data_IF_070824251119
#
_entry.id   IF_070824251119
#
_cell.length_a   1.000
_cell.length_b   1.000
_cell.length_c   1.000
_cell.angle_alpha   90.00
_cell.angle_beta   90.00
_cell.angle_gamma   90.00
#
_symmetry.space_group_name_H-M   'P 1'
#
loop_
_entity.id
_entity.type
_entity.pdbx_description
1 polymer ?
#
# COMPACT_ATOMS: atom_id res chain seq x y z
N UNK A 1 -31.72 -62.40 -72.55
CA UNK A 1 -33.43 -62.02 -72.94
C UNK A 1 -33.82 -62.11 -70.91
N UNK A 2 -34.03 -60.90 -70.31
CA UNK A 2 -34.52 -59.62 -71.60
C UNK A 2 -34.51 -58.56 -70.52
N UNK A 3 -34.42 -57.72 -71.53
CA UNK A 3 -33.74 -56.36 -70.95
C UNK A 3 -35.22 -55.53 -70.90
N UNK A 4 -35.56 -55.25 -69.88
CA UNK A 4 -36.89 -54.06 -69.91
C UNK A 4 -36.19 -52.66 -69.50
N UNK A 5 -36.23 -51.86 -70.51
CA UNK A 5 -35.95 -50.27 -69.88
C UNK A 5 -37.40 -49.84 -69.14
N UNK A 6 -36.48 -48.49 -68.05
CA UNK A 6 -37.04 -47.47 -67.94
C UNK A 6 -36.61 -46.72 -68.08
N UNK A 7 -37.30 -45.41 -69.19
CA UNK A 7 -36.16 -44.30 -69.19
C UNK A 7 -37.02 -42.95 -68.20
N UNK A 8 -36.32 -42.04 -68.14
CA UNK A 8 -36.70 -40.60 -67.23
C UNK A 8 -37.03 -40.63 -66.06
N UNK A 9 -35.99 -39.47 -65.45
CA UNK A 9 -36.48 -39.05 -64.66
C UNK A 9 -35.70 -38.25 -64.64
N UNK A 10 -35.79 -36.89 -64.61
CA UNK A 10 -35.67 -35.68 -64.96
C UNK A 10 -34.47 -34.90 -64.30
N UNK A 11 -33.72 -33.68 -64.73
CA UNK A 11 -33.22 -32.77 -64.61
C UNK A 11 -33.54 -32.40 -63.72
N UNK A 12 -32.87 -31.69 -62.47
CA UNK A 12 -33.40 -30.84 -61.35
C UNK A 12 -32.11 -30.13 -60.75
N UNK A 13 -30.82 -29.87 -61.28
CA UNK A 13 -29.97 -29.01 -60.11
C UNK A 13 -31.17 -27.79 -59.18
N UNK A 14 -31.02 -28.89 -57.87
CA UNK A 14 -31.80 -28.20 -56.79
C UNK A 14 -30.84 -26.84 -56.89
N UNK A 15 -31.41 -25.82 -56.20
CA UNK A 15 -30.77 -24.46 -56.06
C UNK A 15 -29.95 -24.14 -54.79
N UNK A 16 -29.12 -23.49 -54.81
CA UNK A 16 -28.51 -22.85 -53.76
C UNK A 16 -28.48 -23.23 -52.00
N UNK A 17 -27.31 -23.64 -51.75
CA UNK A 17 -26.87 -23.20 -50.25
C UNK A 17 -27.69 -21.52 -49.46
N UNK A 18 -28.70 -21.63 -49.29
CA UNK A 18 -29.71 -20.81 -48.29
C UNK A 18 -30.31 -20.96 -46.73
N UNK A 19 -29.50 -21.76 -46.52
CA UNK A 19 -29.71 -21.61 -45.09
C UNK A 19 -28.80 -21.35 -43.82
N UNK A 20 -28.01 -20.15 -43.94
CA UNK A 20 -28.17 -18.82 -43.25
C UNK A 20 -27.39 -17.97 -43.67
N UNK A 21 -27.69 -17.62 -44.64
CA UNK A 21 -27.87 -15.91 -45.36
C UNK A 21 -27.82 -14.86 -44.40
N UNK A 22 -27.06 -14.53 -43.56
CA UNK A 22 -26.92 -13.20 -42.06
C UNK A 22 -27.44 -12.84 -42.72
N UNK A 23 -29.29 -12.63 -42.07
CA UNK A 23 -29.54 -11.67 -42.46
C UNK A 23 -29.04 -10.16 -42.26
N UNK A 24 -29.33 -8.80 -43.32
CA UNK A 24 -28.56 -7.87 -43.19
C UNK A 24 -28.80 -7.04 -41.50
N UNK A 25 -30.22 -7.41 -41.13
CA UNK A 25 -30.37 -6.85 -40.03
C UNK A 25 -29.52 -7.02 -38.65
N UNK A 26 -28.98 -8.87 -38.57
CA UNK A 26 -28.13 -9.34 -37.45
C UNK A 26 -26.92 -8.30 -37.78
N UNK A 27 -26.17 -7.64 -38.64
CA UNK A 27 -25.16 -6.78 -38.27
C UNK A 27 -25.52 -5.38 -37.63
N UNK A 28 -26.80 -4.97 -38.08
CA UNK A 28 -27.07 -3.55 -37.42
C UNK A 28 -27.15 -3.74 -35.91
N UNK A 29 -28.16 -5.12 -35.84
CA UNK A 29 -28.57 -5.44 -34.28
C UNK A 29 -27.10 -5.76 -33.33
N UNK A 30 -26.01 -6.45 -33.83
CA UNK A 30 -24.40 -6.55 -33.04
C UNK A 30 -23.92 -4.73 -32.99
N UNK A 31 -24.15 -3.82 -34.03
CA UNK A 31 -23.27 -2.68 -33.87
C UNK A 31 -24.63 -2.22 -32.81
N UNK A 32 -25.73 -2.12 -32.90
CA UNK A 32 -26.48 -1.02 -31.33
C UNK A 32 -25.93 -2.79 -30.10
N UNK A 33 -25.89 -3.51 -30.28
CA UNK A 33 -25.27 -4.23 -29.13
C UNK A 33 -24.42 -4.04 -28.71
N UNK A 34 -22.89 -3.47 -29.25
CA UNK A 34 -21.90 -3.01 -29.12
C UNK A 34 -21.91 -2.01 -28.61
N UNK A 35 -22.85 -0.50 -28.96
CA UNK A 35 -22.71 0.63 -29.01
C UNK A 35 -23.37 0.50 -27.52
N UNK A 36 -24.68 -0.07 -27.08
CA UNK A 36 -25.15 -0.13 -25.84
C UNK A 36 -23.92 -1.05 -24.67
N UNK A 37 -23.47 -1.80 -24.61
CA UNK A 37 -22.72 -2.07 -23.88
C UNK A 37 -21.41 -1.37 -23.54
N UNK A 38 -20.71 -1.10 -24.82
CA UNK A 38 -20.03 0.66 -24.36
C UNK A 38 -20.98 1.84 -23.34
N UNK A 39 -21.85 2.03 -23.96
CA UNK A 39 -22.40 2.73 -23.14
C UNK A 39 -22.67 2.46 -21.83
N UNK A 40 -23.54 1.33 -21.58
CA UNK A 40 -23.43 0.93 -20.61
C UNK A 40 -22.07 0.61 -19.25
N UNK A 41 -20.77 0.58 -20.09
CA UNK A 41 -19.68 0.68 -19.37
C UNK A 41 -19.05 1.84 -18.70
N UNK A 42 -19.10 2.96 -20.20
CA UNK A 42 -19.02 4.04 -19.77
C UNK A 42 -20.10 5.07 -18.35
N UNK A 43 -21.15 4.22 -18.27
CA UNK A 43 -22.19 5.14 -17.25
C UNK A 43 -21.88 4.18 -16.17
N UNK A 44 -21.03 3.23 -16.07
CA UNK A 44 -21.33 2.41 -14.62
C UNK A 44 -20.70 3.83 -13.50
N UNK A 45 -21.58 3.09 -12.46
CA UNK A 45 -20.71 4.41 -11.62
C UNK A 45 -19.93 3.85 -11.02
N UNK A 46 -18.46 5.14 -10.76
CA UNK A 46 -17.56 4.57 -9.92
C UNK A 46 -18.09 4.56 -8.36
N UNK A 47 -17.24 2.54 -8.15
CA UNK A 47 -17.79 2.34 -6.61
C UNK A 47 -16.88 3.70 -5.58
N UNK A 48 -17.70 3.67 -4.96
CA UNK A 48 -17.27 5.01 -3.61
C UNK A 48 -16.91 3.98 -2.50
N UNK A 49 -15.97 4.82 -1.66
CA UNK A 49 -15.79 4.35 -0.46
C UNK A 49 -15.85 5.11 0.32
N UNK A 50 -16.05 5.06 1.82
CA UNK A 50 -15.50 5.98 3.00
C UNK A 50 -14.41 5.87 3.39
N UNK A 51 -13.45 6.90 3.33
CA UNK A 51 -12.40 7.28 4.12
C UNK A 51 -12.09 8.56 5.00
N UNK A 52 -11.51 8.19 6.33
CA UNK A 52 -11.22 9.25 6.90
C UNK A 52 -10.24 10.42 6.66
N UNK A 53 -10.30 11.48 6.78
CA UNK A 53 -10.36 12.89 6.72
C UNK A 53 -9.44 13.19 8.26
N UNK A 54 -8.19 13.54 8.51
CA UNK A 54 -8.29 14.42 9.74
C UNK A 54 -8.62 15.93 9.19
N UNK A 55 -9.19 16.51 10.74
CA UNK A 55 -10.12 17.56 10.47
C UNK A 55 -9.39 19.09 10.82
N UNK A 56 -8.66 18.35 12.16
CA UNK A 56 -7.47 19.12 13.10
C UNK A 56 -6.07 18.87 13.02
N UNK A 57 -5.41 19.34 13.02
CA UNK A 57 -4.16 19.19 13.14
C UNK A 57 -4.03 18.05 14.52
N UNK A 58 -3.43 16.97 14.33
CA UNK A 58 -2.92 16.09 14.98
C UNK A 58 -1.54 15.18 15.16
N UNK A 59 -0.70 15.70 16.52
CA UNK A 59 0.74 15.80 16.93
C UNK A 59 0.85 14.35 17.16
N UNK A 60 2.26 14.00 16.79
CA UNK A 60 2.52 12.45 17.08
C UNK A 60 2.36 11.95 17.99
N UNK A 61 2.20 10.52 18.63
CA UNK A 61 1.56 10.33 19.34
C UNK A 61 0.38 10.81 20.43
N UNK A 62 -0.34 11.61 19.48
CA UNK A 62 -1.77 11.97 19.91
C UNK A 62 -2.77 11.21 19.46
N UNK A 63 -4.02 10.42 19.89
CA UNK A 63 -4.78 10.08 19.38
C UNK A 63 -5.79 10.85 18.45
N UNK A 64 -6.04 10.28 16.82
CA UNK A 64 -6.59 10.23 15.88
C UNK A 64 -8.22 10.18 16.19
N UNK A 65 -8.75 9.65 17.21
CA UNK A 65 -10.21 9.99 17.62
C UNK A 65 -10.37 11.15 17.68
N UNK A 66 -12.05 11.01 17.23
CA UNK A 66 -12.47 12.28 17.35
C UNK A 66 -11.89 13.19 16.32
N UNK A 67 -10.81 13.47 15.70
CA UNK A 67 -10.07 14.03 14.74
C UNK A 67 -10.54 14.23 13.30
N UNK A 68 -11.06 12.93 13.14
CA UNK A 68 -11.57 12.93 12.26
C UNK A 68 -12.96 12.48 11.18
N UNK A 69 -13.08 13.22 10.30
CA UNK A 69 -13.98 12.78 9.31
C UNK A 69 -14.02 12.15 7.81
N UNK A 70 -15.31 11.16 8.17
CA UNK A 70 -15.36 10.46 6.98
C UNK A 70 -16.19 10.87 5.76
N UNK A 71 -15.23 10.78 4.35
CA UNK A 71 -15.82 11.62 3.17
C UNK A 71 -15.82 10.25 1.90
N UNK A 72 -16.82 10.29 1.34
CA UNK A 72 -16.68 9.64 0.18
C UNK A 72 -15.53 10.09 -1.27
N UNK A 73 -15.07 9.14 -1.36
CA UNK A 73 -14.14 9.37 -2.56
C UNK A 73 -14.42 8.28 -3.07
N UNK A 74 -13.63 8.15 -4.18
CA UNK A 74 -13.76 6.65 -5.25
C UNK A 74 -12.73 5.85 -5.02
N UNK A 75 -13.72 4.89 -5.04
CA UNK A 75 -13.14 3.25 -4.26
C UNK A 75 -11.84 3.36 -5.33
N UNK A 76 -10.54 1.93 -4.70
CA UNK A 76 -9.12 1.97 -5.10
C UNK A 76 -8.51 2.87 -5.24
N UNK A 77 -9.07 4.34 -5.20
CA UNK A 77 -7.75 5.53 -5.34
C UNK A 77 -6.75 5.34 -3.53
N UNK A 78 -7.78 4.82 -2.72
CA UNK A 78 -6.86 5.05 -1.00
C UNK A 78 -7.71 3.46 -0.85
N UNK A 79 -6.50 3.17 -0.03
CA UNK A 79 -6.32 1.97 1.25
C UNK A 79 -6.98 1.98 2.41
N UNK A 80 -7.93 1.33 2.57
CA UNK A 80 -8.69 1.01 3.80
C UNK A 80 -7.69 0.83 5.16
N UNK A 81 -8.82 2.04 5.76
CA UNK A 81 -7.96 2.25 7.19
C UNK A 81 -8.46 1.87 8.10
N UNK A 82 -8.65 1.56 10.09
CA UNK A 82 -9.38 1.52 10.59
C UNK A 82 -10.15 2.87 10.89
N UNK A 83 -9.14 3.87 11.18
CA UNK A 83 -9.59 5.29 11.81
C UNK A 83 -9.84 5.16 13.24
N UNK A 84 -8.58 4.52 13.63
CA UNK A 84 -8.25 4.78 15.21
C UNK A 84 -6.63 4.18 15.97
N UNK A 85 -5.97 4.45 16.71
CA UNK A 85 -5.38 4.20 17.21
C UNK A 85 -4.51 5.83 17.30
N UNK A 86 -3.25 6.01 17.27
CA UNK A 86 -2.38 7.08 17.67
C UNK A 86 -1.76 7.67 16.17
N UNK A 87 -1.35 8.93 16.20
CA UNK A 87 -0.71 9.10 15.10
C UNK A 87 1.04 8.92 15.01
N UNK A 88 1.42 8.28 14.19
CA UNK A 88 2.67 7.78 13.99
C UNK A 88 3.79 9.26 13.54
N UNK A 89 3.11 10.59 13.08
CA UNK A 89 4.25 11.39 12.65
C UNK A 89 2.51 12.47 12.75
N UNK A 90 3.43 13.71 12.51
CA UNK A 90 2.08 15.04 12.76
C UNK A 90 1.33 14.88 11.36
N UNK A 91 0.10 15.27 11.96
CA UNK A 91 -1.08 15.13 10.70
C UNK A 91 -1.70 16.40 10.50
N UNK A 92 -2.04 17.06 9.27
CA UNK A 92 -2.45 18.39 9.16
C UNK A 92 -3.37 18.29 8.55
N UNK A 93 -4.83 19.56 8.90
CA UNK A 93 -6.05 18.94 8.50
C UNK A 93 -5.66 19.04 7.10
N UNK A 94 -6.85 18.26 6.93
CA UNK A 94 -7.31 17.80 5.71
C UNK A 94 -6.41 16.70 4.58
N UNK A 95 -5.53 15.98 5.40
CA UNK A 95 -4.93 14.79 5.32
C UNK A 95 -5.60 13.59 5.61
N UNK A 96 -5.83 12.88 4.00
CA UNK A 96 -6.52 11.63 4.39
C UNK A 96 -5.54 10.66 4.84
N UNK A 97 -6.27 9.65 5.91
CA UNK A 97 -5.86 9.01 6.96
C UNK A 97 -4.93 7.30 6.17
N UNK A 98 -3.65 7.62 6.00
CA UNK A 98 -3.16 6.30 5.32
C UNK A 98 -2.81 5.47 6.68
N UNK A 99 -2.45 4.03 6.11
CA UNK A 99 -2.10 2.81 7.23
C UNK A 99 -1.14 3.13 7.98
N UNK A 100 0.15 3.51 7.25
CA UNK A 100 0.96 4.46 7.93
C UNK A 100 0.82 5.45 8.75
N UNK A 101 -0.01 5.78 9.25
CA UNK A 101 -0.10 7.32 9.96
C UNK A 101 -0.19 7.00 11.52
N UNK A 102 -0.99 5.55 11.46
CA UNK A 102 -1.71 5.62 12.85
C UNK A 102 -1.00 4.34 13.70
N UNK A 103 -0.90 3.79 14.99
CA UNK A 103 -0.30 3.29 15.32
C UNK A 103 -1.16 2.77 16.61
N UNK A 104 -0.60 1.13 17.16
CA UNK A 104 -1.63 0.91 18.25
C UNK A 104 -1.70 1.71 19.61
N UNK A 105 -0.16 1.95 19.33
CA UNK A 105 -0.09 2.71 20.87
C UNK A 105 0.91 4.26 21.38
N UNK A 106 0.58 4.92 22.14
CA UNK A 106 0.77 6.34 21.92
C UNK A 106 2.71 6.12 22.76
N UNK A 107 3.59 6.51 21.44
CA UNK A 107 4.93 6.54 21.81
C UNK A 107 5.12 8.29 21.83
N UNK A 108 5.46 8.15 23.27
CA UNK A 108 5.57 9.29 24.21
C UNK A 108 6.94 9.05 24.35
N UNK A 109 7.94 10.18 23.06
CA UNK A 109 8.95 10.51 22.81
C UNK A 109 9.52 11.50 24.27
N UNK A 110 10.38 11.51 25.31
CA UNK A 110 11.07 12.66 26.27
C UNK A 110 10.95 13.88 25.28
N UNK A 111 11.08 14.87 25.96
CA UNK A 111 11.35 16.20 25.45
C UNK A 111 12.52 16.60 25.45
N UNK A 112 13.42 17.17 24.12
CA UNK A 112 14.44 17.55 23.65
C UNK A 112 15.27 16.25 22.89
N UNK A 113 14.61 15.01 22.99
CA UNK A 113 15.31 13.93 22.31
C UNK A 113 15.22 14.04 20.67
N UNK A 114 16.40 13.16 20.37
CA UNK A 114 16.54 13.84 19.08
C UNK A 114 16.07 12.00 17.84
N UNK A 115 14.98 12.16 16.28
CA UNK A 115 14.87 11.11 16.02
C UNK A 115 16.23 10.79 14.57
N UNK A 116 16.51 9.45 14.45
CA UNK A 116 16.94 9.21 13.12
C UNK A 116 16.32 8.17 12.71
N UNK A 117 16.35 7.93 11.34
CA UNK A 117 16.18 6.91 11.00
C UNK A 117 17.11 5.64 10.60
N UNK A 118 16.98 4.58 11.47
CA UNK A 118 18.04 3.45 11.56
C UNK A 118 17.76 1.53 11.10
N UNK A 119 18.04 1.21 10.31
CA UNK A 119 18.10 0.03 9.95
C UNK A 119 17.83 -0.79 10.96
N UNK A 120 16.65 -1.37 11.01
CA UNK A 120 16.16 -2.06 12.71
C UNK A 120 16.27 -3.94 12.11
N UNK A 121 16.19 -4.72 13.15
CA UNK A 121 15.79 -5.83 13.14
C UNK A 121 14.12 -5.88 13.00
N UNK A 122 14.19 -7.59 12.07
CA UNK A 122 12.61 -7.73 11.74
C UNK A 122 11.49 -7.68 13.24
N UNK A 123 12.18 -8.16 14.15
CA UNK A 123 11.41 -8.41 15.27
C UNK A 123 11.25 -6.99 15.87
N UNK A 124 11.44 -5.85 15.21
CA UNK A 124 11.78 -4.83 15.99
C UNK A 124 10.24 -4.15 15.95
N UNK A 125 9.68 -3.16 17.32
CA UNK A 125 8.10 -2.91 17.11
C UNK A 125 8.57 -1.53 17.86
N UNK A 126 7.39 -0.60 17.59
CA UNK A 126 7.34 0.52 17.75
C UNK A 126 6.90 0.99 19.54
N UNK A 127 8.27 1.48 19.93
CA UNK A 127 7.84 1.34 21.59
C UNK A 127 8.90 0.72 22.08
N UNK A 128 9.67 -0.23 21.91
CA UNK A 128 10.64 -1.30 22.17
C UNK A 128 11.66 0.04 22.41
N UNK A 129 12.03 -0.45 23.65
CA UNK A 129 13.71 0.32 23.98
C UNK A 129 14.77 -0.99 23.18
N UNK A 130 15.75 -0.07 23.20
CA UNK A 130 16.75 -0.55 21.99
C UNK A 130 17.83 0.03 22.31
N UNK A 131 19.64 -0.84 21.87
CA UNK A 131 20.76 -0.25 22.06
C UNK A 131 21.69 -0.11 20.86
N UNK A 132 21.72 1.33 20.42
CA UNK A 132 22.90 1.35 19.26
C UNK A 132 24.38 1.01 19.72
N UNK A 133 24.69 0.33 18.67
CA UNK A 133 25.98 -0.21 19.05
C UNK A 133 26.55 0.34 18.21
N UNK A 134 27.44 1.67 18.20
CA UNK A 134 28.53 2.11 17.27
C UNK A 134 29.63 0.88 17.14
N UNK A 135 30.34 0.79 16.05
CA UNK A 135 31.27 -0.27 15.35
C UNK A 135 32.80 0.85 15.63
N UNK A 136 33.15 1.20 16.36
CA UNK A 136 34.80 1.93 15.88
C UNK A 136 35.44 1.64 14.74
N UNK A 137 35.93 2.87 14.02
CA UNK A 137 36.91 2.19 12.90
C UNK A 137 37.98 1.56 13.61
N UNK A 138 38.63 1.22 12.59
CA UNK A 138 40.20 -0.25 13.28
C UNK A 138 40.95 0.75 14.06
N UNK A 139 41.38 0.23 15.31
CA UNK A 139 42.34 1.11 16.09
C UNK A 139 41.25 1.86 17.89
N UNK A 140 40.62 2.19 17.26
CA UNK A 140 39.23 3.15 18.15
C UNK A 140 39.32 2.49 19.53
N UNK A 141 39.06 2.70 20.65
CA UNK A 141 37.81 2.16 21.29
C UNK A 141 36.75 2.26 21.43
N UNK A 142 35.75 0.74 21.49
CA UNK A 142 34.44 0.90 21.40
C UNK A 142 33.76 2.21 22.30
N UNK A 143 32.49 2.51 21.77
CA UNK A 143 31.88 3.94 22.80
C UNK A 143 30.85 2.78 23.28
N UNK A 144 30.68 3.15 24.22
CA UNK A 144 29.12 2.74 25.17
C UNK A 144 27.84 2.53 24.33
N UNK A 145 26.80 1.56 24.34
CA UNK A 145 26.10 1.41 23.68
C UNK A 145 25.34 3.05 24.29
N UNK A 146 24.58 3.64 23.14
CA UNK A 146 23.76 4.60 23.05
C UNK A 146 22.02 3.56 23.40
N UNK A 147 21.22 3.84 24.46
CA UNK A 147 19.81 3.97 24.93
C UNK A 147 19.11 4.61 23.81
N UNK A 148 18.09 3.60 23.09
CA UNK A 148 17.55 4.54 22.50
C UNK A 148 15.32 3.91 22.45
N UNK A 149 14.63 4.83 22.18
CA UNK A 149 13.12 4.18 22.22
C UNK A 149 12.65 4.06 20.28
N UNK A 150 12.15 2.70 20.12
CA UNK A 150 11.87 2.87 18.62
C UNK A 150 10.59 3.71 18.77
N UNK A 151 10.15 4.59 17.76
CA UNK A 151 9.04 5.61 17.95
C UNK A 151 8.40 4.91 16.64
N UNK A 152 9.20 4.42 15.49
CA UNK A 152 8.24 3.89 13.98
C UNK A 152 8.74 2.84 13.43
N UNK A 153 8.00 1.73 12.98
CA UNK A 153 8.83 0.74 11.81
C UNK A 153 8.26 1.04 10.90
N UNK A 154 8.69 0.88 9.79
CA UNK A 154 8.29 1.23 8.07
C UNK A 154 9.21 0.25 7.50
N UNK A 155 8.47 -0.52 6.43
CA UNK A 155 9.70 -1.16 5.52
C UNK A 155 10.60 0.39 4.97
N UNK A 156 12.30 -0.70 4.32
CA UNK A 156 12.94 0.24 3.68
C UNK A 156 12.26 0.57 2.44
N UNK A 157 13.13 1.69 2.26
CA UNK A 157 12.98 1.99 0.31
C UNK A 157 13.47 1.24 -0.49
N UNK A 158 13.21 1.29 -1.65
CA UNK A 158 14.01 0.42 -2.62
C UNK A 158 15.69 0.27 -2.74
N UNK A 159 16.12 1.22 -1.94
CA UNK A 159 17.61 0.80 -1.77
C UNK A 159 17.75 0.13 -0.59
N UNK A 160 16.86 0.03 0.61
CA UNK A 160 17.43 -0.80 2.06
C UNK A 160 16.59 -1.65 2.13
N UNK A 161 17.22 -3.10 2.10
CA UNK A 161 16.43 -4.13 2.12
C UNK A 161 16.64 -4.29 3.90
N UNK A 162 15.55 -4.44 4.37
CA UNK A 162 15.18 -4.37 5.71
C UNK A 162 14.11 -3.25 6.28
N UNK A 163 13.93 -3.19 7.60
CA UNK A 163 13.19 -2.46 8.25
C UNK A 163 13.88 -1.29 8.58
N UNK A 164 13.02 0.24 8.49
CA UNK A 164 13.46 1.00 8.95
C UNK A 164 12.82 1.44 10.21
N UNK A 165 13.56 1.58 10.84
CA UNK A 165 13.02 2.35 12.19
C UNK A 165 13.38 3.92 12.73
N UNK A 166 12.46 4.58 13.14
CA UNK A 166 12.98 6.22 13.46
C UNK A 166 13.07 5.76 15.48
N UNK A 167 14.05 5.56 15.57
CA UNK A 167 14.85 5.79 16.90
C UNK A 167 14.81 6.85 17.22
N UNK A 168 14.58 7.29 19.00
CA UNK A 168 14.54 8.59 19.61
C UNK A 168 15.90 8.38 20.60
N UNK A 169 16.57 9.44 20.91
CA UNK A 169 17.35 9.05 21.87
C UNK A 169 18.30 10.35 21.85
N UNK A 170 18.90 10.47 23.30
CA UNK A 170 19.01 11.70 23.93
C UNK A 170 19.94 12.25 23.28
N UNK A 171 20.04 13.68 23.57
CA UNK A 171 20.50 14.89 22.87
C UNK A 171 22.26 15.00 22.84
N UNK A 172 22.39 14.26 24.44
CA UNK A 172 24.35 14.41 24.64
C UNK A 172 24.62 13.42 23.85
N UNK A 173 24.22 12.73 23.27
CA UNK A 173 24.78 11.75 21.85
C UNK A 173 24.50 11.15 20.82
N UNK A 174 23.58 12.83 20.32
CA UNK A 174 22.66 12.81 19.09
C UNK A 174 24.23 12.73 17.90
N UNK A 175 25.37 13.72 18.29
CA UNK A 175 25.61 14.04 16.92
C UNK A 175 26.93 12.81 16.59
N UNK A 176 27.02 12.10 17.56
CA UNK A 176 27.79 10.68 17.39
C UNK A 176 27.00 9.79 16.86
N UNK A 177 26.04 9.68 16.80
CA UNK A 177 24.46 8.29 16.46
C UNK A 177 24.99 9.16 14.75
N UNK A 178 24.51 10.32 14.64
CA UNK A 178 24.13 11.02 13.53
C UNK A 178 25.51 10.37 12.38
N UNK A 179 26.92 10.80 13.34
CA UNK A 179 27.79 10.26 12.43
C UNK A 179 27.81 9.31 12.11
N UNK A 180 27.75 8.10 13.19
CA UNK A 180 27.75 6.63 13.11
C UNK A 180 26.81 5.97 11.96
N UNK A 181 25.78 7.06 12.00
CA UNK A 181 24.31 6.09 10.65
C UNK A 181 24.88 6.71 9.39
N UNK A 182 25.32 7.81 9.31
CA UNK A 182 25.71 7.87 8.04
C UNK A 182 27.27 7.49 7.28
N UNK A 183 27.76 6.99 8.30
CA UNK A 183 29.10 5.79 7.83
C UNK A 183 28.57 4.06 7.97
N UNK A 184 27.39 4.47 7.99
CA UNK A 184 26.66 2.82 7.91
C UNK A 184 27.56 2.21 9.32
N UNK A 185 28.01 2.62 10.28
CA UNK A 185 28.86 1.87 11.11
C UNK A 185 27.84 1.82 12.80
N UNK A 186 26.53 2.24 12.56
CA UNK A 186 25.37 1.47 13.71
C UNK A 186 24.43 0.42 13.43
N UNK A 187 25.06 -0.58 14.41
CA UNK A 187 24.03 -1.87 14.47
C UNK A 187 23.08 -1.98 15.82
N UNK A 188 21.56 -1.80 15.15
CA UNK A 188 20.70 -1.99 16.47
C UNK A 188 20.66 -3.18 17.40
N UNK A 189 20.53 -3.23 18.40
CA UNK A 189 20.01 -4.63 19.41
C UNK A 189 18.91 -4.00 19.55
N UNK A 190 17.93 -5.12 19.60
CA UNK A 190 16.94 -5.58 20.39
C UNK A 190 16.89 -6.38 22.15
N UNK A 191 16.32 -6.02 23.07
CA UNK A 191 16.13 -7.08 23.82
C UNK A 191 15.68 -8.07 23.97
N UNK A 192 16.14 -9.87 23.80
CA UNK A 192 15.22 -10.26 23.22
C UNK A 192 14.22 -10.73 23.99
N UNK A 193 13.05 -11.25 24.12
CA UNK A 193 11.52 -12.12 24.83
C UNK A 193 12.64 -12.80 25.78
N UNK A 194 12.66 -12.70 27.00
CA UNK A 194 12.65 -13.59 27.76
C UNK A 194 11.63 -14.72 28.45
#
# INVERSE_FOLDING_TARGET
>A
MTSLFNPCRNSDTLPGVLWLTRPPYLRWSLVGLMVIVSLWVEIRPTSSARHPYVTRDVARGESVEGALEWRTVAGGVLEPVLGTGFADRDLTTGHPLLPGDTTDAPILVPPGWWLLDVAVPAETTAGMSVQLVILPPSGERALPPIGGLVTSVRPGDYQSDGLVGSVAFPPDRAATAAVAIAEDRVSVLIEGPA
#
